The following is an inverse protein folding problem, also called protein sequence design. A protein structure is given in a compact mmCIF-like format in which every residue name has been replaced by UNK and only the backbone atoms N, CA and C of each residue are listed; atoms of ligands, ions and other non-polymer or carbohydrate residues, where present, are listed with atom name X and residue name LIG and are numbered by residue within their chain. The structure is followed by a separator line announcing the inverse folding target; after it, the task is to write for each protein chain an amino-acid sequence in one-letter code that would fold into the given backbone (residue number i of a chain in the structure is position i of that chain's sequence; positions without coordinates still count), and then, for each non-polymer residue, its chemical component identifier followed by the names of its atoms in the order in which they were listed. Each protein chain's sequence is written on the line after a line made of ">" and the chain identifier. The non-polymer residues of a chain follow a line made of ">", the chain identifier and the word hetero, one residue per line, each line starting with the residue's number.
data_IF_554909539214
#
_entry.id   IF_554909539214
#
_cell.length_a   1.000
_cell.length_b   1.000
_cell.length_c   1.000
_cell.angle_alpha   90.00
_cell.angle_beta   90.00
_cell.angle_gamma   90.00
#
_symmetry.space_group_name_H-M   'P 1'
#
loop_
_entity.id
_entity.type
_entity.pdbx_description
1 polymer ?
#
# COMPACT_ATOMS: atom_id res chain seq x y z
N UNK A 1 -15.35 -41.65 29.93
CA UNK A 1 -16.04 -42.31 28.20
C UNK A 1 -16.04 -41.13 27.31
N UNK A 2 -14.78 -41.27 26.74
CA UNK A 2 -14.24 -40.33 25.50
C UNK A 2 -15.11 -40.78 24.34
N UNK A 3 -16.04 -39.53 24.24
CA UNK A 3 -16.74 -39.24 22.73
C UNK A 3 -16.15 -39.04 21.75
N UNK A 4 -15.40 -39.94 21.12
CA UNK A 4 -14.43 -39.34 19.99
C UNK A 4 -15.61 -38.46 18.43
N UNK A 5 -15.55 -36.95 18.11
CA UNK A 5 -15.95 -36.57 17.38
C UNK A 5 -15.43 -36.95 16.09
N UNK A 6 -16.12 -38.19 15.36
CA UNK A 6 -15.60 -39.11 13.71
C UNK A 6 -16.05 -37.84 12.81
N UNK A 7 -15.02 -37.37 12.19
CA UNK A 7 -15.19 -36.58 11.16
C UNK A 7 -15.44 -37.75 9.99
N UNK A 8 -16.58 -38.02 9.52
CA UNK A 8 -16.74 -38.30 8.22
C UNK A 8 -16.25 -37.51 6.98
N UNK A 9 -15.46 -38.45 6.15
CA UNK A 9 -14.27 -37.74 5.05
C UNK A 9 -15.65 -39.04 4.02
N UNK A 10 -16.42 -38.20 3.28
CA UNK A 10 -17.04 -39.30 1.97
C UNK A 10 -16.24 -39.17 1.04
N UNK A 11 -15.53 -40.39 0.85
CA UNK A 11 -14.74 -40.70 -0.54
C UNK A 11 -16.05 -41.52 -1.31
N UNK A 12 -15.77 -40.97 -2.44
CA UNK A 12 -16.57 -42.15 -3.72
C UNK A 12 -15.33 -42.43 -4.51
N UNK A 13 -15.51 -43.62 -4.15
CA UNK A 13 -14.59 -44.48 -4.94
C UNK A 13 -15.48 -44.34 -6.38
N UNK A 14 -14.28 -44.49 -7.57
CA UNK A 14 -14.10 -44.27 -9.03
C UNK A 14 -12.93 -44.51 -9.29
N UNK A 15 -12.84 -46.00 -9.97
CA UNK A 15 -11.69 -46.48 -10.57
C UNK A 15 -11.98 -46.21 -12.10
N UNK A 16 -10.88 -45.24 -12.36
CA UNK A 16 -10.54 -44.41 -13.60
C UNK A 16 -9.53 -43.65 -13.51
N UNK A 17 -8.82 -44.23 -14.96
CA UNK A 17 -7.39 -44.10 -15.66
C UNK A 17 -6.58 -42.85 -15.16
N UNK A 18 -5.66 -43.46 -14.86
CA UNK A 18 -4.23 -42.82 -14.75
C UNK A 18 -4.12 -41.56 -16.18
N UNK A 19 -4.94 -40.28 -16.09
CA UNK A 19 -4.62 -39.19 -17.25
C UNK A 19 -3.74 -38.09 -15.91
N UNK A 20 -2.61 -38.15 -16.48
CA UNK A 20 -2.34 -37.11 -16.00
C UNK A 20 -2.50 -35.36 -16.52
N UNK A 21 -3.83 -35.26 -15.27
CA UNK A 21 -4.10 -33.88 -15.33
C UNK A 21 -2.94 -33.15 -15.05
N UNK A 22 -2.07 -32.29 -15.75
CA UNK A 22 -1.50 -31.23 -15.21
C UNK A 22 -2.18 -30.35 -14.28
N UNK A 23 -2.63 -30.31 -13.27
CA UNK A 23 -3.49 -29.12 -12.73
C UNK A 23 -2.70 -27.34 -13.51
N UNK A 24 -3.45 -27.38 -14.00
CA UNK A 24 -3.01 -25.71 -14.39
C UNK A 24 -3.06 -25.28 -13.19
N UNK A 25 -2.26 -24.61 -12.59
CA UNK A 25 -1.54 -23.84 -11.30
C UNK A 25 -2.45 -22.86 -11.70
N UNK A 26 -3.23 -21.94 -10.88
CA UNK A 26 -3.96 -21.18 -11.95
C UNK A 26 -3.14 -20.10 -11.40
N UNK A 27 -2.75 -19.49 -12.50
CA UNK A 27 -1.24 -18.53 -12.44
C UNK A 27 -1.74 -17.28 -11.16
N UNK A 28 -1.04 -17.16 -10.43
CA UNK A 28 -0.63 -16.40 -9.66
C UNK A 28 -1.40 -15.06 -10.23
N UNK A 29 -1.99 -13.88 -9.52
CA UNK A 29 -2.13 -12.86 -10.18
C UNK A 29 -1.54 -12.31 -10.13
N UNK A 30 -0.77 -11.80 -11.51
CA UNK A 30 0.40 -10.82 -11.61
C UNK A 30 0.56 -9.85 -11.17
N UNK A 31 1.31 -9.31 -10.17
CA UNK A 31 1.77 -8.23 -9.56
C UNK A 31 1.87 -6.82 -10.26
N UNK A 32 0.81 -5.59 -10.20
CA UNK A 32 0.46 -4.47 -11.16
C UNK A 32 1.25 -3.67 -10.29
N UNK A 33 1.51 -2.58 -11.41
CA UNK A 33 2.27 -1.46 -11.10
C UNK A 33 1.73 -0.04 -11.62
N UNK A 34 1.37 0.73 -10.68
CA UNK A 34 0.64 2.07 -11.07
C UNK A 34 1.43 2.96 -10.97
N UNK A 35 1.52 4.16 -12.36
CA UNK A 35 2.49 5.09 -12.00
C UNK A 35 1.68 6.19 -13.03
N UNK A 36 2.21 7.36 -13.05
CA UNK A 36 1.83 8.59 -13.90
C UNK A 36 2.41 9.07 -15.32
N UNK A 37 1.66 8.74 -16.18
CA UNK A 37 2.66 8.76 -17.64
C UNK A 37 1.73 10.28 -18.45
N UNK A 38 2.79 10.89 -18.98
CA UNK A 38 2.98 12.35 -19.51
C UNK A 38 2.61 11.84 -20.82
N UNK A 39 1.80 12.68 -21.59
CA UNK A 39 1.58 12.35 -23.48
C UNK A 39 1.02 13.71 -23.77
N UNK A 40 1.70 14.30 -24.96
CA UNK A 40 1.17 15.23 -25.79
C UNK A 40 0.16 15.02 -26.72
N UNK A 41 -1.43 15.23 -26.30
CA UNK A 41 -2.75 14.93 -27.23
C UNK A 41 -3.04 16.37 -27.25
N UNK A 42 -3.27 16.37 -28.71
CA UNK A 42 -3.51 17.97 -29.26
C UNK A 42 -2.48 19.36 -29.28
N UNK A 43 -1.16 18.66 -28.94
CA UNK A 43 -0.05 20.19 -28.08
C UNK A 43 -0.67 20.30 -26.85
N UNK A 44 -1.52 19.47 -26.18
CA UNK A 44 -1.21 19.68 -24.84
C UNK A 44 -0.58 19.16 -23.59
N UNK A 45 0.31 18.70 -23.47
CA UNK A 45 1.06 17.80 -22.36
C UNK A 45 -0.29 17.94 -21.28
N UNK A 46 -0.28 16.14 -21.15
CA UNK A 46 -1.53 15.34 -20.67
C UNK A 46 -0.90 14.38 -19.68
N UNK A 47 -1.32 14.27 -18.35
CA UNK A 47 -0.85 12.97 -17.47
C UNK A 47 -2.20 12.28 -17.33
N UNK A 48 -1.61 11.03 -17.04
CA UNK A 48 -2.90 9.80 -16.71
C UNK A 48 -1.89 9.00 -15.67
N UNK A 49 -3.32 8.42 -14.55
CA UNK A 49 -2.28 7.04 -14.19
C UNK A 49 -2.77 5.48 -15.10
N UNK A 50 -1.41 5.38 -15.37
CA UNK A 50 -1.66 4.12 -16.42
C UNK A 50 -1.00 2.75 -15.00
N UNK A 51 -1.82 1.65 -15.41
CA UNK A 51 -2.06 0.24 -14.76
C UNK A 51 -1.19 -0.78 -15.58
N UNK A 52 0.01 -1.21 -15.18
CA UNK A 52 0.64 -2.98 -15.92
C UNK A 52 1.05 -3.08 -14.97
N UNK A 53 1.16 -4.45 -16.01
CA UNK A 53 1.71 -6.07 -14.73
C UNK A 53 3.53 -5.16 -15.28
N UNK A 54 3.63 -6.11 -13.37
CA UNK A 54 4.89 -5.93 -13.31
C UNK A 54 6.48 -6.46 -14.22
N UNK A 55 5.94 -7.21 -15.16
CA UNK A 55 6.55 -7.41 -16.16
C UNK A 55 6.82 -6.52 -17.76
N UNK A 56 5.84 -5.51 -17.63
CA UNK A 56 5.58 -4.14 -18.70
C UNK A 56 4.33 -4.65 -19.42
N UNK A 57 3.43 -5.83 -19.43
CA UNK A 57 2.80 -6.33 -20.18
C UNK A 57 1.08 -5.59 -19.76
N UNK A 58 0.04 -6.01 -20.40
CA UNK A 58 -0.92 -5.66 -20.04
C UNK A 58 -1.33 -4.15 -19.37
N UNK A 59 -0.27 -2.86 -20.43
CA UNK A 59 -0.75 -1.58 -19.99
C UNK A 59 -2.31 -0.95 -20.25
N UNK A 60 -3.06 -0.51 -19.13
CA UNK A 60 -4.23 -0.06 -19.48
C UNK A 60 -4.27 2.00 -18.36
N UNK A 61 -4.80 2.47 -18.97
CA UNK A 61 -4.93 3.97 -18.46
C UNK A 61 -6.18 3.76 -17.63
N UNK A 62 -5.89 3.61 -16.31
CA UNK A 62 -6.68 3.45 -15.36
C UNK A 62 -8.12 5.15 -15.04
N UNK A 63 -6.91 6.52 -14.83
CA UNK A 63 -7.43 7.45 -14.71
C UNK A 63 -7.52 8.01 -15.89
N UNK A 64 -8.40 8.75 -16.86
CA UNK A 64 -8.01 9.28 -18.55
C UNK A 64 -7.94 10.94 -18.40
N UNK A 65 -7.38 11.37 -18.76
CA UNK A 65 -7.71 12.74 -18.57
C UNK A 65 -9.48 13.31 -19.08
N UNK A 66 -10.21 13.86 -19.28
CA UNK A 66 -11.02 14.27 -19.44
C UNK A 66 -12.38 14.37 -18.14
N UNK A 67 -13.95 13.87 -18.79
CA UNK A 67 -14.92 13.32 -18.28
C UNK A 67 -15.54 14.01 -17.08
N UNK A 68 -15.42 14.98 -16.49
CA UNK A 68 -15.68 15.38 -15.25
C UNK A 68 -14.63 15.50 -14.11
N UNK A 69 -13.30 15.17 -14.40
CA UNK A 69 -12.52 14.82 -14.00
C UNK A 69 -11.01 16.36 -14.02
N UNK A 70 -10.91 16.90 -13.32
CA UNK A 70 -10.14 17.78 -13.72
C UNK A 70 -8.69 17.45 -14.98
N UNK A 71 -9.13 18.37 -15.52
CA UNK A 71 -8.21 19.04 -16.64
C UNK A 71 -6.22 18.47 -16.41
N UNK A 72 -5.88 18.22 -15.26
CA UNK A 72 -4.52 18.05 -14.56
C UNK A 72 -3.70 17.13 -14.59
N UNK A 73 -2.77 17.48 -14.05
CA UNK A 73 -1.55 16.32 -13.63
C UNK A 73 -1.77 15.12 -12.45
N UNK A 74 -2.19 13.81 -13.05
CA UNK A 74 -2.43 12.99 -11.92
C UNK A 74 -0.88 12.50 -11.01
N UNK A 75 -0.47 12.71 -10.21
CA UNK A 75 0.64 12.28 -9.72
C UNK A 75 0.62 11.92 -8.22
N UNK A 76 1.32 11.09 -8.28
CA UNK A 76 1.75 10.03 -6.38
C UNK A 76 0.72 9.42 -5.92
N UNK A 77 0.42 8.60 -6.98
CA UNK A 77 -0.98 6.83 -6.69
C UNK A 77 -0.23 6.43 -5.77
N UNK A 78 -1.10 6.33 -4.90
CA UNK A 78 -1.09 5.40 -3.25
C UNK A 78 -2.73 4.84 -3.33
N UNK A 79 -2.14 3.18 -3.30
CA UNK A 79 -2.97 2.25 -2.81
C UNK A 79 -3.66 1.96 -1.12
N UNK A 80 -4.66 2.29 -0.86
CA UNK A 80 -5.27 1.66 1.34
C UNK A 80 -4.57 0.30 0.97
N UNK A 81 -4.12 0.02 2.05
CA UNK A 81 -3.82 -1.13 2.65
C UNK A 81 -4.48 -2.51 2.39
N UNK A 82 -5.54 -2.23 2.37
CA UNK A 82 -6.83 -3.41 2.16
C UNK A 82 -7.23 -3.31 0.83
N UNK A 83 -6.63 -2.44 -0.38
CA UNK A 83 -6.47 -2.27 -1.80
C UNK A 83 -7.93 -2.33 -2.41
N UNK A 84 -9.10 -1.59 -1.23
CA UNK A 84 -10.26 -1.22 -1.71
C UNK A 84 -10.03 0.62 -2.54
N UNK A 85 -8.95 1.08 -2.12
CA UNK A 85 -8.73 2.62 -3.10
C UNK A 85 -7.49 3.05 -3.56
N UNK A 86 -7.85 3.63 -4.08
CA UNK A 86 -6.66 4.51 -4.70
C UNK A 86 -6.48 5.38 -4.43
N UNK A 87 -6.00 6.54 -3.71
CA UNK A 87 -5.42 7.87 -3.93
C UNK A 87 -4.43 8.12 -4.84
N UNK A 88 -4.81 9.68 -5.24
CA UNK A 88 -3.77 10.93 -5.98
C UNK A 88 -4.18 11.77 -6.13
N UNK A 89 -2.81 12.70 -6.59
CA UNK A 89 -3.24 14.38 -6.69
C UNK A 89 -3.14 14.79 -8.24
N UNK A 90 -4.10 15.65 -7.96
CA UNK A 90 -4.60 16.73 -9.31
C UNK A 90 -3.77 17.84 -9.30
N UNK A 91 -2.27 17.89 -9.92
CA UNK A 91 -1.77 19.26 -9.92
C UNK A 91 -2.96 20.07 -10.95
N UNK A 92 -3.91 20.05 -11.00
CA UNK A 92 -4.93 21.20 -11.78
C UNK A 92 -5.51 22.27 -10.41
N UNK A 93 -4.29 23.18 -10.12
CA UNK A 93 -4.73 24.24 -9.47
C UNK A 93 -3.61 24.20 -8.32
N UNK A 94 -3.82 23.65 -7.07
CA UNK A 94 -3.42 23.52 -5.81
C UNK A 94 -3.04 22.14 -5.22
N UNK A 95 -3.24 21.32 -5.81
CA UNK A 95 -3.05 19.90 -5.26
C UNK A 95 -4.18 19.24 -4.76
N UNK A 96 -5.70 19.27 -5.43
CA UNK A 96 -6.14 18.84 -5.22
C UNK A 96 -6.40 17.09 -4.69
N UNK A 97 -6.91 16.68 -3.46
CA UNK A 97 -6.24 15.36 -3.67
C UNK A 97 -7.84 14.17 -3.81
N UNK A 98 -7.80 13.13 -4.35
CA UNK A 98 -8.70 12.23 -5.37
C UNK A 98 -8.67 11.09 -4.75
N UNK A 99 -10.19 10.15 -4.65
CA UNK A 99 -10.06 9.23 -4.63
C UNK A 99 -11.10 8.21 -5.34
N UNK A 100 -10.27 6.62 -5.65
CA UNK A 100 -10.80 6.19 -6.61
C UNK A 100 -11.18 5.07 -6.06
N UNK A 101 -12.09 3.48 -6.67
CA UNK A 101 -11.94 2.43 -6.78
C UNK A 101 -10.57 2.07 -7.25
N UNK A 102 -9.87 1.33 -6.91
CA UNK A 102 -8.66 0.56 -7.53
C UNK A 102 -8.64 0.36 -9.17
N UNK A 103 -9.56 0.21 -9.45
CA UNK A 103 -9.74 0.14 -11.00
C UNK A 103 -9.71 1.73 -11.83
N UNK A 104 -9.66 2.84 -11.44
CA UNK A 104 -9.59 4.06 -11.45
C UNK A 104 -10.93 4.64 -11.05
N UNK A 105 -12.18 3.93 -11.55
CA UNK A 105 -13.68 4.28 -11.58
C UNK A 105 -13.80 4.72 -9.97
N UNK A 106 -15.17 5.56 -10.17
CA UNK A 106 -15.92 6.54 -8.74
C UNK A 106 -14.85 7.57 -8.62
N UNK A 107 -13.95 7.82 -9.07
CA UNK A 107 -12.94 9.11 -8.71
C UNK A 107 -13.88 10.61 -8.30
N UNK A 108 -13.47 10.39 -7.03
CA UNK A 108 -13.99 11.76 -6.26
C UNK A 108 -12.75 12.59 -5.57
N UNK A 109 -13.34 13.70 -5.42
CA UNK A 109 -12.38 14.88 -4.48
C UNK A 109 -12.70 14.61 -3.08
N UNK A 110 -11.62 14.50 -2.44
CA UNK A 110 -11.50 14.22 -0.83
C UNK A 110 -11.17 15.71 -0.34
N UNK A 111 -9.77 16.72 -0.90
CA UNK A 111 -9.60 17.61 -0.26
C UNK A 111 -9.73 18.64 -2.09
N UNK A 112 -10.55 19.57 -1.97
CA UNK A 112 -10.21 20.47 -2.88
C UNK A 112 -9.42 22.08 -2.61
N UNK A 113 -8.68 22.52 -2.63
CA UNK A 113 -7.64 23.77 -2.99
C UNK A 113 -7.50 23.34 -1.16
N UNK A 114 -6.07 22.80 -0.88
CA UNK A 114 -5.66 22.45 0.60
C UNK A 114 -5.34 24.29 1.00
N UNK A 115 -5.94 24.39 1.65
CA UNK A 115 -6.54 26.21 2.66
C UNK A 115 -5.06 27.17 2.39
N UNK A 116 -4.45 27.11 1.29
CA UNK A 116 -3.49 27.63 0.91
C UNK A 116 -3.74 28.23 -0.76
N UNK A 117 -4.47 29.18 -1.09
CA UNK A 117 -4.04 29.26 -2.49
C UNK A 117 -3.33 29.23 -3.37
N UNK A 118 -1.92 28.86 -2.32
CA UNK A 118 -0.56 29.07 -3.66
C UNK A 118 0.73 28.21 -2.71
N UNK A 119 -0.05 27.05 -2.18
CA UNK A 119 0.67 26.01 -1.74
C UNK A 119 0.13 24.62 -2.30
N UNK A 120 0.86 23.07 -2.34
CA UNK A 120 0.57 22.26 -3.02
C UNK A 120 0.96 20.88 -2.25
N UNK A 121 0.29 20.04 -2.68
CA UNK A 121 0.76 18.54 -1.73
C UNK A 121 1.24 17.78 -2.81
N UNK A 122 2.59 17.33 -2.14
CA UNK A 122 3.68 16.71 -2.66
C UNK A 122 3.31 15.22 -2.54
N UNK A 123 2.93 14.45 -1.73
CA UNK A 123 3.11 13.08 -1.58
C UNK A 123 2.13 12.53 -0.92
N UNK A 124 1.39 11.21 -0.61
CA UNK A 124 0.40 11.00 -0.19
C UNK A 124 0.59 9.41 0.63
N UNK A 125 0.64 9.47 1.76
CA UNK A 125 1.01 8.13 2.41
C UNK A 125 -0.84 7.76 3.17
N UNK A 126 -1.38 6.42 2.97
CA UNK A 126 -2.49 5.78 3.57
C UNK A 126 -2.12 5.58 5.16
N UNK A 127 -3.76 5.89 5.78
CA UNK A 127 -3.04 5.26 7.46
C UNK A 127 -3.69 4.15 7.50
N UNK A 128 -3.16 3.38 8.18
CA UNK A 128 -3.03 1.66 9.00
C UNK A 128 -4.22 1.30 8.50
N UNK A 129 -5.52 1.67 8.76
CA UNK A 129 -6.90 1.27 8.62
C UNK A 129 -7.36 1.64 7.27
N UNK A 130 -7.00 2.63 6.30
CA UNK A 130 -7.46 3.15 5.11
C UNK A 130 -8.39 3.86 5.58
N UNK A 131 -8.86 4.41 5.92
CA UNK A 131 -9.86 5.33 6.48
C UNK A 131 -9.40 6.44 6.61
N UNK A 132 -7.88 7.33 6.42
CA UNK A 132 -7.28 8.71 6.22
C UNK A 132 -6.17 8.50 5.56
N UNK A 133 -6.18 9.61 4.97
CA UNK A 133 -4.06 10.16 4.16
C UNK A 133 -3.53 10.92 5.16
N UNK A 134 -2.46 10.86 5.06
CA UNK A 134 -1.43 11.93 5.39
C UNK A 134 -0.75 12.06 3.84
N UNK A 135 -0.59 13.39 4.14
CA UNK A 135 0.04 14.13 3.06
C UNK A 135 1.51 15.11 3.33
N UNK A 136 2.63 15.28 2.25
CA UNK A 136 3.26 16.33 2.56
C UNK A 136 2.59 18.04 2.00
N UNK A 137 2.52 18.96 2.87
CA UNK A 137 2.01 20.03 2.03
C UNK A 137 3.12 21.30 1.86
N UNK A 138 3.42 21.41 0.95
CA UNK A 138 4.28 22.67 1.08
C UNK A 138 3.54 24.23 0.70
N UNK A 139 3.83 25.18 1.60
CA UNK A 139 3.39 26.49 1.18
C UNK A 139 4.09 27.60 0.21
N UNK A 140 3.63 28.23 -0.24
CA UNK A 140 3.88 29.39 -1.47
C UNK A 140 5.60 29.49 -1.62
N UNK A 141 5.96 29.88 -2.04
CA UNK A 141 7.81 30.04 -2.17
C UNK A 141 7.58 31.85 -1.46
N UNK A 142 8.48 32.32 -0.31
CA UNK A 142 8.33 33.09 0.47
C UNK A 142 8.17 32.71 1.67
N UNK A 143 7.08 31.81 1.86
CA UNK A 143 6.63 30.65 2.99
C UNK A 143 7.35 30.00 3.84
N UNK A 144 8.28 29.35 2.97
CA UNK A 144 9.03 28.01 2.72
C UNK A 144 8.75 27.28 4.04
N UNK A 145 7.67 26.53 3.60
CA UNK A 145 7.15 26.09 5.21
C UNK A 145 6.54 24.62 4.52
N UNK A 146 7.05 23.62 4.43
CA UNK A 146 6.60 22.07 4.24
C UNK A 146 6.11 21.28 5.57
N UNK A 147 5.14 20.78 5.79
CA UNK A 147 4.20 20.39 6.38
C UNK A 147 3.56 19.05 6.34
N UNK A 148 3.80 18.12 7.74
CA UNK A 148 2.83 17.32 7.78
C UNK A 148 1.25 17.36 7.98
N UNK A 149 0.39 16.98 7.07
CA UNK A 149 -1.39 17.31 7.07
C UNK A 149 -1.89 15.86 7.24
N UNK A 150 -2.95 15.89 7.76
CA UNK A 150 -3.81 14.54 7.82
C UNK A 150 -5.38 14.73 7.42
N UNK A 151 -6.01 13.85 7.00
CA UNK A 151 -7.62 14.52 6.38
C UNK A 151 -8.12 12.86 6.51
N UNK A 152 -9.05 12.78 6.84
CA UNK A 152 -9.95 11.76 6.40
C UNK A 152 -10.85 11.42 5.06
N UNK A 153 -11.29 10.34 4.49
CA UNK A 153 -11.58 10.11 3.73
C UNK A 153 -12.94 10.58 2.93
N UNK A 154 -13.73 11.41 3.75
CA UNK A 154 -14.79 12.44 3.74
C UNK A 154 -14.65 13.89 3.55
N UNK A 155 -12.96 13.80 4.09
CA UNK A 155 -12.84 15.85 3.35
C UNK A 155 -12.66 16.43 4.98
N UNK A 156 -13.03 15.79 6.26
CA UNK A 156 -13.12 16.09 7.36
C UNK A 156 -11.71 16.32 7.97
N UNK A 157 -11.58 16.66 9.08
CA UNK A 157 -10.26 16.22 10.15
C UNK A 157 -9.05 16.53 9.02
N UNK A 158 -8.97 17.48 8.22
CA UNK A 158 -7.76 18.30 7.47
C UNK A 158 -7.07 18.88 8.75
N UNK A 159 -6.20 18.62 9.40
CA UNK A 159 -5.29 19.27 10.36
C UNK A 159 -3.94 18.82 10.16
N UNK A 160 -3.11 19.25 10.67
CA UNK A 160 -1.32 19.47 10.94
C UNK A 160 -1.16 18.29 11.80
N UNK A 161 -0.11 17.32 11.63
CA UNK A 161 0.32 16.37 12.42
C UNK A 161 1.08 16.76 13.32
N UNK A 162 2.23 17.27 13.20
CA UNK A 162 2.83 17.63 14.28
C UNK A 162 2.96 19.65 14.70
N UNK A 163 2.98 20.17 15.55
CA UNK A 163 2.92 21.53 16.09
C UNK A 163 3.21 22.24 15.56
N UNK A 164 3.41 23.39 15.19
CA UNK A 164 3.65 24.26 13.96
C UNK A 164 5.25 24.96 15.12
N UNK A 165 6.11 24.77 13.96
CA UNK A 165 7.74 25.00 14.01
C UNK A 165 8.20 25.98 13.00
N UNK A 166 9.19 26.84 12.80
CA UNK A 166 9.58 27.88 11.93
C UNK A 166 10.04 26.97 11.44
N UNK A 167 10.59 27.44 10.11
CA UNK A 167 11.50 26.76 9.43
C UNK A 167 11.82 25.33 9.19
N UNK A 168 10.96 24.29 9.70
CA UNK A 168 11.10 22.84 9.19
C UNK A 168 10.24 22.38 8.06
N UNK A 169 10.98 21.46 7.23
CA UNK A 169 10.22 21.19 6.10
C UNK A 169 10.13 19.83 6.52
N UNK A 170 8.94 19.45 6.57
CA UNK A 170 8.18 17.92 7.19
C UNK A 170 7.52 17.73 5.65
N UNK A 171 7.72 16.58 5.00
CA UNK A 171 7.52 15.85 3.71
C UNK A 171 7.69 14.26 4.01
N UNK A 172 7.07 14.26 2.45
CA UNK A 172 7.29 12.70 1.98
C UNK A 172 6.82 11.52 3.15
N UNK A 173 5.76 11.03 3.38
CA UNK A 173 5.04 10.73 4.45
C UNK A 173 5.43 9.32 4.03
N UNK A 174 5.04 8.09 4.82
CA UNK A 174 5.23 6.59 4.62
C UNK A 174 4.44 6.36 6.04
N UNK A 175 3.59 5.47 6.50
CA UNK A 175 3.12 5.02 7.30
C UNK A 175 3.23 3.28 7.56
N UNK A 176 3.66 3.09 8.16
CA UNK A 176 3.82 1.59 8.90
C UNK A 176 2.52 0.95 9.36
N UNK A 177 2.45 -0.24 9.08
CA UNK A 177 0.68 -1.06 9.43
C UNK A 177 0.76 -1.17 10.77
N UNK A 178 1.34 -0.61 11.37
CA UNK A 178 0.97 -0.10 13.26
C UNK A 178 1.03 1.42 13.55
N UNK A 179 0.71 2.29 12.43
CA UNK A 179 0.49 3.75 12.26
C UNK A 179 1.54 4.44 12.91
N UNK A 180 2.81 3.80 12.76
CA UNK A 180 4.13 4.96 13.45
C UNK A 180 4.31 5.54 11.74
N UNK A 181 4.44 6.82 11.84
CA UNK A 181 4.60 7.41 10.59
C UNK A 181 6.42 7.69 10.15
N UNK A 182 6.94 7.42 9.15
CA UNK A 182 8.19 7.93 8.64
C UNK A 182 7.99 9.05 7.53
N UNK A 183 8.61 10.22 8.12
CA UNK A 183 8.64 11.52 6.59
C UNK A 183 10.23 12.04 6.86
N UNK A 184 10.59 13.16 5.69
CA UNK A 184 11.53 13.37 5.94
C UNK A 184 11.44 15.09 6.69
N UNK A 185 12.25 15.34 7.17
CA UNK A 185 13.02 16.42 7.90
C UNK A 185 14.74 16.98 7.52
N UNK A 186 14.84 18.17 7.30
CA UNK A 186 15.73 18.56 6.36
C UNK A 186 16.85 17.50 6.07
N UNK A 187 16.52 16.57 5.07
CA UNK A 187 17.47 15.45 5.06
C UNK A 187 17.35 14.34 5.58
N UNK A 188 17.03 14.37 6.44
CA UNK A 188 16.99 13.11 7.96
C UNK A 188 15.62 12.61 7.31
N UNK A 189 15.20 11.40 7.85
CA UNK A 189 14.21 10.61 7.86
C UNK A 189 13.92 10.61 9.55
N UNK A 190 12.51 11.09 9.81
CA UNK A 190 12.40 10.92 11.21
C UNK A 190 11.01 10.02 11.22
N UNK A 191 10.69 9.22 12.66
CA UNK A 191 10.23 8.63 12.84
C UNK A 191 9.46 9.22 13.91
N UNK A 192 7.72 9.48 13.44
CA UNK A 192 7.08 9.74 14.90
C UNK A 192 5.53 8.77 15.12
N UNK A 193 5.28 8.61 16.55
CA UNK A 193 4.18 7.65 16.65
C UNK A 193 2.90 8.95 16.98
N UNK A 194 1.75 9.25 16.48
CA UNK A 194 0.64 9.91 16.32
C UNK A 194 -0.07 9.70 17.96
N UNK A 195 0.10 8.37 17.97
CA UNK A 195 -0.69 8.06 18.91
C UNK A 195 0.02 7.78 20.66
N UNK A 196 1.55 8.40 20.59
CA UNK A 196 1.73 8.66 21.69
C UNK A 196 2.48 10.17 21.99
N UNK A 197 2.37 10.74 20.36
CA UNK A 197 2.59 11.92 20.69
C UNK A 197 4.75 12.23 21.06
N UNK A 198 4.60 13.73 21.34
CA UNK A 198 5.47 14.23 21.53
C UNK A 198 6.66 14.26 20.10
N UNK A 199 8.23 13.95 20.10
CA UNK A 199 9.06 14.84 19.36
C UNK A 199 9.32 13.63 18.67
N UNK A 200 9.70 14.05 16.79
CA UNK A 200 10.23 13.01 15.93
C UNK A 200 11.13 12.97 16.37
N UNK A 201 11.60 11.69 16.00
CA UNK A 201 13.07 11.07 16.39
C UNK A 201 13.88 10.59 15.22
N UNK A 202 15.18 11.12 14.42
CA UNK A 202 15.76 10.49 13.67
C UNK A 202 16.04 9.14 13.56
N UNK A 203 16.07 8.99 12.29
CA UNK A 203 16.06 7.44 11.90
C UNK A 203 17.34 7.20 11.02
N UNK A 204 17.79 7.94 9.98
CA UNK A 204 18.29 7.90 9.15
C UNK A 204 18.89 9.06 8.49
N UNK A 205 20.13 9.11 7.74
CA UNK A 205 20.24 10.25 6.34
C UNK A 205 19.25 9.68 4.84
N UNK A 206 18.07 10.52 4.48
CA UNK A 206 17.54 10.07 3.14
C UNK A 206 16.71 10.83 2.89
N UNK A 207 15.61 10.25 1.86
CA UNK A 207 15.19 10.98 1.11
C UNK A 207 14.08 10.17 0.88
N UNK A 208 12.66 10.04 0.81
CA UNK A 208 11.57 9.44 -0.12
C UNK A 208 10.92 8.19 0.49
N UNK A 209 10.90 8.04 2.43
CA UNK A 209 10.74 7.20 2.66
C UNK A 209 9.85 5.59 1.99
N UNK A 210 10.07 4.92 2.51
CA UNK A 210 9.02 3.39 2.41
C UNK A 210 8.74 2.28 3.12
N UNK A 211 7.87 2.50 4.57
CA UNK A 211 7.89 1.41 5.06
C UNK A 211 7.28 -0.43 3.59
N UNK A 212 7.83 -0.90 4.20
CA UNK A 212 7.60 -2.44 3.81
C UNK A 212 6.28 -2.95 4.31
N UNK A 213 5.76 -3.90 3.45
CA UNK A 213 3.83 -3.90 3.81
C UNK A 213 4.18 -4.60 5.57
N UNK A 214 5.14 -5.41 5.79
CA UNK A 214 5.02 -6.13 7.33
C UNK A 214 5.57 -4.94 8.31
N UNK A 215 5.99 -3.97 7.84
CA UNK A 215 6.79 -3.05 8.67
C UNK A 215 7.84 -3.14 9.08
N UNK A 216 8.73 -4.06 8.96
CA UNK A 216 10.08 -4.33 9.20
C UNK A 216 11.06 -4.01 8.96
N UNK A 217 11.20 -3.54 7.32
CA UNK A 217 11.90 -2.47 6.39
C UNK A 217 11.69 -1.29 6.25
N UNK A 218 12.73 0.12 5.66
CA UNK A 218 12.03 1.01 5.43
C UNK A 218 13.50 1.16 4.14
N UNK A 219 12.75 1.63 2.83
CA UNK A 219 13.50 1.29 1.48
C UNK A 219 13.49 2.95 1.67
N UNK A 220 14.50 3.73 1.09
CA UNK A 220 14.87 5.17 1.00
C UNK A 220 15.32 5.83 -0.07
N UNK A 221 16.05 6.54 -0.59
CA UNK A 221 16.89 7.29 -1.57
C UNK A 221 17.82 7.82 -0.65
N UNK A 222 19.05 7.75 -0.76
CA UNK A 222 20.30 8.71 -0.71
C UNK A 222 20.83 8.63 -1.66
N UNK A 223 21.99 9.80 -2.07
CA UNK A 223 23.47 9.80 -1.98
C UNK A 223 24.08 8.83 -2.57
N UNK A 224 24.32 8.20 -3.32
CA UNK A 224 25.95 7.03 -3.19
C UNK A 224 27.34 7.49 -3.74
N UNK A 225 28.09 6.84 -3.37
CA UNK A 225 29.44 7.96 -3.65
C UNK A 225 29.79 8.07 -5.56
N UNK A 226 29.28 7.20 -6.13
CA UNK A 226 30.04 7.43 -7.03
C UNK A 226 28.61 7.23 -8.66
N UNK A 227 27.16 6.93 -8.09
CA UNK A 227 25.84 7.17 -9.03
C UNK A 227 25.10 8.00 -8.99
N UNK A 228 25.18 8.39 -7.92
CA UNK A 228 23.92 9.68 -7.81
C UNK A 228 23.02 9.12 -6.72
N UNK A 229 21.98 9.59 -6.52
CA UNK A 229 20.72 8.92 -5.57
C UNK A 229 20.54 7.17 -5.94
N UNK A 230 20.96 6.58 -4.97
CA UNK A 230 20.14 4.87 -4.61
C UNK A 230 19.04 4.67 -3.69
N UNK A 231 18.54 3.52 -4.09
CA UNK A 231 17.90 2.93 -3.14
C UNK A 231 18.77 1.99 -2.14
N UNK A 232 18.28 2.44 -0.67
CA UNK A 232 18.71 1.88 0.47
C UNK A 232 17.38 1.13 0.83
N UNK A 233 17.88 -0.18 1.59
CA UNK A 233 16.99 -0.75 2.56
C UNK A 233 17.67 -0.72 4.02
N UNK A 234 16.51 -0.29 5.09
CA UNK A 234 17.39 -0.37 6.46
C UNK A 234 16.06 -1.34 7.00
N UNK A 235 16.84 -2.63 7.82
CA UNK A 235 15.98 -3.42 8.51
C UNK A 235 16.15 -2.50 10.00
N UNK A 236 14.63 -2.34 9.94
CA UNK A 236 14.59 -2.12 11.29
C UNK A 236 14.45 -2.18 12.87
N UNK A 237 15.06 -3.25 12.63
CA UNK A 237 15.40 -4.33 13.87
C UNK A 237 16.59 -4.27 14.14
N UNK A 238 17.60 -4.43 13.29
CA UNK A 238 19.04 -4.87 13.82
C UNK A 238 19.92 -3.16 13.31
N UNK A 239 19.40 -2.36 12.27
CA UNK A 239 19.38 -0.98 11.84
C UNK A 239 20.48 -1.02 10.76
N UNK A 240 20.44 -2.45 10.23
CA UNK A 240 21.47 -2.68 8.73
C UNK A 240 20.59 -2.10 7.74
N UNK A 241 21.47 -1.13 7.30
CA UNK A 241 21.41 -0.91 5.64
C UNK A 241 22.21 -1.22 4.79
N UNK A 242 21.08 -1.78 3.61
CA UNK A 242 22.29 -2.39 2.28
C UNK A 242 21.66 -1.64 1.03
N UNK A 243 22.40 -1.04 0.04
CA UNK A 243 22.15 -0.24 -1.19
C UNK A 243 21.22 -1.27 -1.93
N UNK A 244 20.36 -0.92 -2.42
CA UNK A 244 19.56 -1.77 -3.28
C UNK A 244 20.06 -2.29 -5.11
N UNK A 245 20.10 -0.81 -5.10
CA UNK A 245 20.43 -0.43 -6.32
C UNK A 245 21.99 0.50 -6.53
N UNK A 246 22.01 0.08 -8.17
CA UNK A 246 23.31 0.82 -8.52
C UNK A 246 23.33 1.12 -9.94
N UNK A 247 21.95 2.06 -10.25
CA UNK A 247 21.99 2.56 -11.70
C UNK A 247 22.88 3.88 -11.95
N UNK A 248 23.29 4.49 -13.16
CA UNK A 248 24.54 5.79 -13.06
C UNK A 248 23.36 6.43 -12.98
N UNK A 249 22.70 6.36 -13.62
CA UNK A 249 21.57 8.03 -13.75
C UNK A 249 20.79 8.19 -12.36
N UNK A 250 20.84 7.46 -11.22
CA UNK A 250 20.16 7.60 -10.16
C UNK A 250 19.32 7.49 -10.15
N UNK A 251 18.44 6.48 -8.84
CA UNK A 251 17.08 6.83 -8.66
C UNK A 251 16.63 7.15 -7.77
N UNK A 252 14.66 7.57 -7.43
CA UNK A 252 14.03 8.14 -6.57
C UNK A 252 12.61 7.53 -6.53
N UNK A 253 12.05 7.61 -5.84
CA UNK A 253 10.33 7.21 -5.17
C UNK A 253 10.59 5.56 -4.90
N UNK A 254 11.36 4.89 -4.49
CA UNK A 254 10.89 3.39 -4.17
C UNK A 254 9.40 3.06 -3.47
N UNK A 255 8.94 1.91 -3.93
CA UNK A 255 7.36 1.63 -3.06
C UNK A 255 7.73 0.19 -3.60
N UNK A 256 7.59 -0.72 -2.19
CA UNK A 256 7.32 -1.79 -2.23
C UNK A 256 6.03 -2.78 -2.63
N UNK A 257 6.45 -3.75 -3.39
CA UNK A 257 5.53 -4.99 -3.78
C UNK A 257 4.94 -5.22 -2.45
N UNK A 258 3.13 -5.57 -2.70
CA UNK A 258 2.82 -5.97 -1.83
C UNK A 258 3.11 -7.60 -0.66
N UNK A 259 4.29 -8.24 -1.67
CA UNK A 259 4.59 -9.59 -0.67
C UNK A 259 5.83 -9.04 0.01
N UNK A 260 6.71 -7.66 -0.37
CA UNK A 260 7.64 -7.19 -0.05
C UNK A 260 8.89 -7.95 -0.32
N UNK A 261 8.93 -8.39 -1.44
CA UNK A 261 10.03 -9.03 -2.23
C UNK A 261 10.50 -8.17 -3.07
N UNK A 262 10.13 -7.15 -3.83
CA UNK A 262 10.45 -6.06 -4.69
C UNK A 262 10.38 -4.75 -4.26
N UNK A 263 10.79 -4.05 -5.23
CA UNK A 263 10.79 -2.69 -5.32
C UNK A 263 10.39 -2.00 -6.37
N UNK A 264 9.79 -1.44 -6.72
CA UNK A 264 9.34 -0.16 -7.88
C UNK A 264 10.00 1.23 -7.54
N UNK A 265 10.21 1.83 -8.33
CA UNK A 265 11.53 3.06 -8.78
C UNK A 265 11.51 3.53 -9.81
N UNK A 266 11.91 5.21 -9.84
CA UNK A 266 11.97 5.69 -10.89
C UNK A 266 13.88 5.57 -11.19
N UNK A 267 13.97 5.52 -11.92
CA UNK A 267 15.36 5.60 -12.73
C UNK A 267 15.45 6.71 -13.83
N UNK A 268 17.03 7.08 -13.47
CA UNK A 268 17.01 8.45 -14.57
C UNK A 268 17.82 8.02 -15.65
N UNK A 269 17.72 8.21 -16.55
CA UNK A 269 18.11 7.99 -18.02
C UNK A 269 19.32 9.06 -18.38
N UNK A 270 20.28 9.16 -19.41
CA UNK A 270 21.47 10.12 -19.31
C UNK A 270 20.51 11.46 -20.14
N UNK A 271 19.06 11.29 -20.40
CA UNK A 271 18.52 12.51 -21.16
C UNK A 271 17.49 13.00 -20.07
N UNK A 272 18.14 12.79 -19.00
CA UNK A 272 16.80 12.50 -18.13
C UNK A 272 15.69 12.70 -17.78
N UNK A 273 15.04 11.75 -18.44
CA UNK A 273 13.61 11.23 -18.83
C UNK A 273 14.08 9.89 -17.86
N UNK A 274 12.80 9.82 -16.69
CA UNK A 274 12.75 8.43 -15.74
C UNK A 274 11.43 7.59 -16.10
N UNK A 275 11.79 6.41 -15.93
CA UNK A 275 11.45 5.16 -16.15
C UNK A 275 11.33 4.50 -14.81
N UNK A 276 10.07 3.64 -15.26
CA UNK A 276 9.97 2.60 -14.38
C UNK A 276 11.01 1.45 -14.05
N UNK A 277 11.46 1.44 -13.06
CA UNK A 277 11.99 -0.13 -12.57
C UNK A 277 11.60 -0.54 -11.48
N UNK A 278 12.03 -1.70 -11.90
CA UNK A 278 11.92 -2.87 -10.51
C UNK A 278 13.22 -3.76 -10.05
N UNK A 279 13.67 -3.72 -8.54
CA UNK A 279 14.61 -4.63 -8.43
C UNK A 279 14.09 -5.47 -7.50
N UNK A 280 14.80 -6.65 -7.03
CA UNK A 280 14.57 -7.80 -5.89
C UNK A 280 15.06 -6.71 -4.56
N UNK A 281 14.01 -6.65 -3.03
CA UNK A 281 14.35 -6.38 -2.02
C UNK A 281 15.48 -6.74 -1.40
N UNK A 282 16.00 -7.61 -1.85
CA UNK A 282 17.11 -8.24 -1.64
C UNK A 282 18.61 -8.03 -2.14
N UNK A 283 18.49 -6.86 -3.18
CA UNK A 283 19.56 -6.20 -4.08
C UNK A 283 19.50 -7.13 -5.53
N UNK A 284 20.22 -6.35 -6.30
CA UNK A 284 20.96 -6.83 -7.77
C UNK A 284 20.48 -5.64 -8.47
N UNK A 285 20.68 -6.30 -9.80
CA UNK A 285 20.30 -4.95 -11.36
C UNK A 285 18.93 -4.94 -11.37
N UNK A 286 18.28 -3.55 -11.71
CA UNK A 286 17.31 -3.31 -11.91
C UNK A 286 16.87 -3.14 -13.13
N UNK A 287 15.27 -3.92 -13.17
CA UNK A 287 14.97 -4.30 -15.12
C UNK A 287 14.06 -3.10 -14.74
N UNK A 288 14.44 -2.44 -16.08
CA UNK A 288 13.18 -1.78 -16.80
C UNK A 288 11.66 -2.13 -17.10
N UNK A 289 11.13 -1.40 -16.33
CA UNK A 289 9.31 -2.12 -17.11
C UNK A 289 8.94 -1.48 -17.85
N UNK A 290 9.36 0.04 -17.94
CA UNK A 290 8.80 0.91 -19.04
C UNK A 290 10.07 1.11 -19.82
N UNK A 291 9.35 1.85 -21.30
CA UNK A 291 10.35 1.75 -22.13
C UNK A 291 10.90 3.63 -21.74
N UNK A 292 11.68 3.94 -22.93
CA UNK A 292 12.27 5.66 -22.80
C UNK A 292 11.41 7.02 -23.09
N UNK A 293 9.90 5.94 -23.60
CA UNK A 293 9.25 7.43 -24.23
C UNK A 293 8.29 7.70 -23.15
N UNK A 294 8.30 6.76 -21.79
CA UNK A 294 7.63 6.89 -20.71
C UNK A 294 7.62 8.05 -19.87
N UNK A 295 7.70 9.06 -19.70
CA UNK A 295 8.09 10.42 -18.74
C UNK A 295 7.09 9.57 -17.72
N UNK A 296 7.65 9.34 -16.45
CA UNK A 296 7.34 8.67 -14.63
C UNK A 296 7.12 9.79 -14.32
N UNK A 297 6.10 10.54 -14.03
CA UNK A 297 6.23 11.62 -12.88
C UNK A 297 5.18 10.94 -11.88
N UNK A 298 6.01 11.42 -10.11
CA UNK A 298 5.68 11.11 -9.05
C UNK A 298 6.06 8.99 -8.86
N UNK A 299 5.92 8.58 -7.91
CA UNK A 299 6.23 7.79 -7.06
C UNK A 299 5.20 6.46 -7.79
N UNK A 300 5.78 5.26 -8.20
CA UNK A 300 5.25 4.37 -8.39
C UNK A 300 4.50 3.54 -7.66
N UNK A 301 3.03 3.05 -7.62
CA UNK A 301 2.58 2.32 -6.95
C UNK A 301 2.28 1.08 -6.94
N UNK A 302 2.25 0.18 -6.47
CA UNK A 302 2.26 -1.48 -6.69
C UNK A 302 0.81 -1.21 -6.16
N UNK A 303 -0.12 -2.22 -7.03
CA UNK A 303 -1.04 -2.55 -6.72
C UNK A 303 -1.55 -3.62 -5.74
N UNK A 304 -2.28 -2.92 -4.92
CA UNK A 304 -2.43 -4.40 -3.43
C UNK A 304 -3.96 -4.70 -4.11
N UNK A 305 -3.71 -6.10 -4.09
CA UNK A 305 -4.95 -7.14 -4.34
C UNK A 305 -6.29 -6.35 -3.29
N UNK A 306 -7.27 -6.09 -3.59
CA UNK A 306 -8.26 -5.91 -2.90
C UNK A 306 -8.07 -7.31 -1.89
N UNK A 307 -8.37 -7.33 -0.79
CA UNK A 307 -8.26 -8.62 0.11
C UNK A 307 -10.08 -9.20 0.04
N UNK A 308 -10.33 -9.68 -1.05
CA UNK A 308 -11.43 -10.29 -0.96
C UNK A 308 -11.37 -11.22 0.19
N UNK A 309 -12.60 -10.80 1.42
CA UNK A 309 -13.06 -11.69 2.52
C UNK A 309 -13.38 -13.07 2.07
N UNK A 310 -12.57 -14.09 1.83
CA UNK A 310 -13.20 -15.55 1.96
C UNK A 310 -14.53 -15.36 2.89
N UNK A 311 -15.90 -16.21 2.95
CA UNK A 311 -16.10 -16.58 3.77
C UNK A 311 -15.87 -17.29 4.82
N UNK A 312 -15.01 -17.28 5.94
CA UNK A 312 -14.49 -17.89 6.66
C UNK A 312 -12.87 -17.52 7.02
N UNK A 313 -12.54 -15.96 6.09
CA UNK A 313 -11.47 -15.46 6.54
C UNK A 313 -11.53 -14.28 7.82
N UNK A 314 -11.51 -14.77 8.96
CA UNK A 314 -11.87 -14.11 10.34
C UNK A 314 -10.64 -13.06 10.49
N UNK A 315 -9.76 -13.53 9.83
CA UNK A 315 -7.99 -12.41 10.41
C UNK A 315 -8.02 -11.37 9.19
N UNK A 316 -8.64 -12.03 8.08
CA UNK A 316 -8.59 -10.65 6.85
C UNK A 316 -6.88 -11.17 6.03
N UNK A 317 -6.63 -12.18 6.30
CA UNK A 317 -5.17 -13.10 5.27
C UNK A 317 -5.76 -13.60 4.09
N UNK A 318 -6.42 -13.71 4.14
CA UNK A 318 -6.77 -14.30 2.75
C UNK A 318 -7.00 -15.77 2.44
N UNK A 319 -7.02 -16.56 3.65
CA UNK A 319 -7.36 -17.69 4.20
C UNK A 319 -8.01 -18.32 4.91
N UNK A 320 -9.25 -19.12 4.54
CA UNK A 320 -10.09 -19.49 5.45
C UNK A 320 -10.27 -20.14 7.06
N UNK A 321 -10.39 -19.11 8.07
CA UNK A 321 -10.05 -19.66 9.17
C UNK A 321 -11.75 -20.41 9.90
N UNK A 322 -10.96 -20.90 10.87
CA UNK A 322 -12.42 -21.62 11.76
C UNK A 322 -12.69 -21.35 12.80
N UNK A 323 -13.44 -21.20 13.61
CA UNK A 323 -14.07 -20.49 14.83
C UNK A 323 -14.76 -21.82 15.36
N UNK A 324 -14.66 -22.36 16.79
CA UNK A 324 -14.99 -23.49 17.41
C UNK A 324 -15.29 -23.07 19.12
N UNK A 325 -16.63 -23.32 19.26
CA UNK A 325 -17.15 -23.24 20.67
C UNK A 325 -16.64 -24.21 21.00
N UNK A 326 -16.08 -24.51 22.54
CA UNK A 326 -16.08 -25.61 23.34
C UNK A 326 -17.39 -25.35 24.51
N UNK A 327 -16.91 -27.02 25.13
CA UNK A 327 -18.19 -26.89 25.85
C UNK A 327 -18.08 -26.08 27.42
N UNK A 328 -17.61 -24.84 27.27
CA UNK A 328 -17.37 -24.01 28.74
C UNK A 328 -18.12 -22.86 27.86
N UNK A 329 -18.10 -22.80 26.44
CA UNK A 329 -18.63 -21.49 25.70
C UNK A 329 -17.65 -20.46 25.47
N UNK A 330 -16.63 -20.88 25.58
CA UNK A 330 -15.26 -20.47 24.62
C UNK A 330 -15.35 -20.36 23.34
N UNK A 331 -15.14 -19.23 22.84
CA UNK A 331 -15.07 -19.55 21.38
C UNK A 331 -13.39 -19.19 21.31
N UNK A 332 -12.92 -20.02 20.37
CA UNK A 332 -11.44 -20.36 19.37
C UNK A 332 -11.19 -19.97 18.09
N UNK A 333 -10.48 -19.45 18.03
CA UNK A 333 -9.64 -19.21 16.48
C UNK A 333 -9.11 -20.20 15.69
N UNK A 334 -8.98 -20.49 15.22
CA UNK A 334 -7.78 -21.04 14.38
C UNK A 334 -7.77 -20.78 13.06
N UNK A 335 -6.65 -19.88 12.84
CA UNK A 335 -6.14 -19.11 11.64
C UNK A 335 -5.56 -20.40 10.47
N UNK A 336 -6.33 -20.03 9.12
CA UNK A 336 -5.53 -21.59 8.03
C UNK A 336 -4.08 -21.06 7.45
N UNK A 337 -3.51 -21.82 7.67
CA UNK A 337 -2.03 -21.72 7.29
C UNK A 337 -1.81 -22.00 5.78
N UNK A 338 -2.89 -22.18 5.05
CA UNK A 338 -3.20 -22.20 3.54
C UNK A 338 -2.13 -24.12 3.05
N UNK A 339 -1.71 -24.57 3.99
CA UNK A 339 -0.95 -25.68 4.09
C UNK A 339 -2.20 -26.75 4.23
N UNK A 340 -1.89 -27.75 3.09
CA UNK A 340 -2.79 -28.98 3.30
C UNK A 340 -2.28 -30.17 4.47
N UNK A 341 -1.05 -30.44 5.09
CA UNK A 341 -0.45 -30.97 6.46
C UNK A 341 -0.74 -30.56 7.60
N UNK A 342 -1.36 -29.28 7.44
CA UNK A 342 -1.53 -28.75 8.86
C UNK A 342 -2.24 -27.11 8.37
N UNK A 343 -3.56 -27.49 8.61
CA UNK A 343 -4.24 -26.44 7.80
C UNK A 343 -4.78 -25.52 8.80
N UNK A 344 -4.60 -25.31 10.16
CA UNK A 344 -4.66 -24.55 10.74
C UNK A 344 -3.73 -24.28 11.93
N UNK A 345 -3.26 -23.06 12.56
CA UNK A 345 -2.25 -22.67 13.05
C UNK A 345 -3.04 -23.02 14.74
N UNK A 346 -2.11 -23.01 16.09
CA UNK A 346 -2.62 -23.09 17.01
C UNK A 346 -4.12 -22.07 17.35
N UNK A 347 -4.76 -22.64 18.16
CA UNK A 347 -5.68 -21.58 18.60
C UNK A 347 -5.37 -20.88 19.15
N UNK A 348 -6.67 -19.46 19.03
CA UNK A 348 -6.20 -18.09 19.55
C UNK A 348 -7.76 -18.21 20.61
N UNK A 349 -8.22 -17.38 21.98
CA UNK A 349 -9.29 -17.51 22.60
C UNK A 349 -9.32 -15.83 22.28
N UNK A 350 -11.15 -15.98 21.57
CA UNK A 350 -11.46 -15.11 21.09
C UNK A 350 -12.18 -14.58 22.46
N UNK A 351 -13.27 -14.83 23.32
CA UNK A 351 -13.77 -14.90 24.41
C UNK A 351 -14.84 -16.17 24.96
N UNK A 352 -15.42 -15.73 26.32
CA UNK A 352 -16.19 -16.76 26.73
C UNK A 352 -17.93 -16.12 26.63
N UNK A 353 -18.76 -16.74 26.99
CA UNK A 353 -19.97 -16.36 27.28
C UNK A 353 -20.70 -16.86 25.61
N UNK A 354 -20.22 -17.99 25.15
CA UNK A 354 -20.79 -17.64 23.93
C UNK A 354 -21.74 -18.75 23.54
N UNK A 355 -22.39 -19.83 24.83
CA UNK A 355 -23.47 -20.71 25.45
C UNK A 355 -24.53 -20.25 24.62
N UNK A 356 -25.13 -18.89 25.10
CA UNK A 356 -26.16 -18.21 25.01
C UNK A 356 -26.85 -18.43 22.99
N UNK A 357 -25.52 -18.38 22.33
CA UNK A 357 -26.18 -18.37 20.71
C UNK A 357 -26.26 -20.39 20.19
N UNK A 358 -26.94 -20.02 19.53
CA UNK A 358 -27.42 -21.37 19.05
C UNK A 358 -26.56 -21.77 17.99
N UNK A 359 -26.15 -20.50 16.86
CA UNK A 359 -25.52 -20.77 16.00
C UNK A 359 -24.41 -19.83 15.92
N UNK A 360 -22.98 -19.54 15.38
CA UNK A 360 -22.30 -18.65 14.56
C UNK A 360 -21.66 -19.17 13.48
N UNK A 361 -22.04 -17.78 12.54
CA UNK A 361 -21.93 -17.91 10.75
C UNK A 361 -21.19 -16.67 10.58
N UNK A 362 -19.96 -17.08 9.90
CA UNK A 362 -18.66 -15.88 9.21
C UNK A 362 -20.25 -15.35 8.21
N UNK A 363 -20.65 -13.93 8.23
CA UNK A 363 -20.95 -13.53 7.13
C UNK A 363 -20.42 -12.43 5.94
N UNK A 364 -19.10 -12.81 6.35
CA UNK A 364 -18.15 -11.38 5.24
C UNK A 364 -18.36 -10.27 6.02
N UNK A 365 -18.04 -8.94 5.66
CA UNK A 365 -17.52 -7.92 6.52
C UNK A 365 -19.54 -6.93 6.58
N UNK A 366 -19.51 -6.99 7.32
CA UNK A 366 -21.21 -6.48 7.29
C UNK A 366 -20.77 -5.26 7.93
N UNK A 367 -19.72 -4.72 8.51
CA UNK A 367 -19.76 -3.26 9.36
C UNK A 367 -18.80 -2.07 8.11
N UNK A 368 -18.17 -3.29 7.07
CA UNK A 368 -17.73 -2.52 6.03
C UNK A 368 -16.44 -1.52 6.79
N UNK A 369 -15.96 -2.73 7.74
CA UNK A 369 -14.43 -2.12 8.09
C UNK A 369 -13.24 -2.67 7.38
N UNK A 370 -13.57 -3.60 6.45
CA UNK A 370 -12.43 -4.33 5.64
C UNK A 370 -12.05 -5.94 5.97
N UNK A 371 -13.24 -6.34 7.91
CA UNK A 371 -12.89 -7.68 8.55
C UNK A 371 -14.04 -8.17 8.28
N UNK A 372 -14.19 -9.45 7.81
CA UNK A 372 -15.22 -10.19 8.36
C UNK A 372 -15.53 -10.10 9.68
N UNK A 373 -17.28 -10.32 9.75
CA UNK A 373 -17.88 -10.67 10.54
C UNK A 373 -18.22 -11.64 11.93
N UNK A 374 -18.16 -11.77 12.61
CA UNK A 374 -18.84 -12.83 12.88
C UNK A 374 -20.31 -12.50 13.68
N UNK A 375 -21.20 -13.22 13.00
CA UNK A 375 -22.67 -13.00 13.28
C UNK A 375 -23.49 -14.24 14.30
N UNK A 376 -24.08 -13.71 15.35
CA UNK A 376 -24.75 -14.94 16.53
C UNK A 376 -26.15 -14.96 16.47
N UNK A 377 -26.90 -16.39 16.48
CA UNK A 377 -28.31 -16.06 16.66
C UNK A 377 -28.76 -16.83 17.61
N UNK A 378 -29.18 -16.75 18.86
CA UNK A 378 -30.29 -17.26 20.20
C UNK A 378 -31.19 -18.02 19.44
#
# INVERSE_FOLDING_TARGET
>A
MSAGLAAAVLALGGTGVAGSATEARAAEPQQRIVYTESATVDGVLTFSLVSMNADGSDRRTLVPTGDGLPRGKYVSPVFSPDGRHLAFISEDGFGDIWVADPDGSGARPVVMDVQDPDGWVDQLAWGPNGDMLYLGFQSKPGHDRRRLMKVNLDGSGLDYVLPDQPYVFDGQPSVAPNGVLAFLRGGTIQVYDPRQGGTPTPLTSGLQPAYSPDGTKLAFTRQAASSGPQVFVRDLASGKETQITDDSGGVIYPSWSPDGNQLAYLAGGTDMRLTVHSATAAGGPGTAITSDDVQGNGRPAWVIPARTSSPGDLTGDGRPDLTARDGAGVLWLYRGTGSGSAPFAARTRIGGGWNTYNSLTSAGDLTGDGKPDLTARD
#
